data_IF_769994605910
#
_entry.id   IF_769994605910
#
_cell.length_a   1.000
_cell.length_b   1.000
_cell.length_c   1.000
_cell.angle_alpha   90.00
_cell.angle_beta   90.00
_cell.angle_gamma   90.00
#
_symmetry.space_group_name_H-M   'P 1'
#
loop_
_entity.id
_entity.type
_entity.pdbx_description
1 polymer ?
#
# COMPACT_ATOMS: atom_id res chain seq x y z
N UNK A 1 -15.33 -9.34 -6.41
CA UNK A 1 -15.06 -9.80 -5.37
C UNK A 1 -14.47 -8.78 -4.36
N UNK A 2 -14.55 -8.83 -2.86
CA UNK A 2 -13.28 -7.48 -2.46
C UNK A 2 -12.15 -7.82 -1.56
N UNK A 3 -11.60 -7.31 -2.03
CA UNK A 3 -9.65 -7.90 -1.66
C UNK A 3 -9.29 -7.06 -0.71
N UNK A 4 -8.67 -7.08 0.21
CA UNK A 4 -7.89 -6.62 1.67
C UNK A 4 -6.13 -6.85 1.07
N UNK A 5 -5.56 -6.11 0.74
CA UNK A 5 -4.01 -6.43 0.84
C UNK A 5 -3.16 -6.01 2.40
N UNK A 6 -2.41 -6.90 2.96
CA UNK A 6 -1.91 -6.40 3.79
C UNK A 6 -0.36 -6.68 3.21
N UNK A 7 0.61 -5.60 3.92
CA UNK A 7 2.15 -5.61 2.94
C UNK A 7 2.79 -4.67 4.36
N UNK A 8 4.21 -5.02 4.29
CA UNK A 8 5.00 -3.82 4.51
C UNK A 8 6.02 -3.31 3.22
N UNK A 9 5.55 -3.83 2.36
CA UNK A 9 6.08 -3.19 1.10
C UNK A 9 5.48 -2.12 0.48
N UNK A 10 5.64 -1.04 0.25
CA UNK A 10 4.55 -0.56 -0.09
C UNK A 10 5.38 1.36 -0.49
N UNK A 11 5.53 1.95 -1.66
CA UNK A 11 6.18 3.31 -1.86
C UNK A 11 5.58 3.82 -1.06
N UNK A 12 6.91 4.73 0.11
CA UNK A 12 6.47 5.89 1.17
C UNK A 12 7.74 6.85 0.12
N UNK A 13 7.29 8.09 0.52
CA UNK A 13 8.35 9.34 0.22
C UNK A 13 9.82 9.05 0.43
N UNK A 14 10.04 8.74 2.04
CA UNK A 14 11.02 7.97 2.04
C UNK A 14 11.81 6.79 1.82
N UNK A 15 11.08 5.84 1.18
CA UNK A 15 11.05 4.43 0.17
C UNK A 15 10.45 4.88 -0.84
N UNK A 16 10.78 5.19 -2.15
CA UNK A 16 9.98 5.52 -3.34
C UNK A 16 9.99 4.29 -3.93
N UNK A 17 10.91 3.58 -3.94
CA UNK A 17 11.81 2.32 -4.73
C UNK A 17 10.53 0.66 -3.98
N UNK A 18 10.46 1.14 -2.48
CA UNK A 18 9.83 -0.04 -1.92
C UNK A 18 8.89 -0.27 -2.13
N UNK A 19 8.52 -2.56 -2.71
CA UNK A 19 7.67 -2.91 -2.61
C UNK A 19 6.75 -2.21 -3.82
N UNK A 20 7.02 -1.87 -5.27
CA UNK A 20 7.00 -1.43 -6.19
C UNK A 20 6.09 -2.25 -6.89
N UNK A 21 6.32 -3.79 -7.09
CA UNK A 21 6.05 -5.11 -7.16
C UNK A 21 4.62 -5.31 -6.97
N UNK A 22 4.55 -4.91 -5.58
CA UNK A 22 3.36 -5.18 -4.60
C UNK A 22 1.99 -3.88 -5.33
N UNK A 23 2.75 -2.89 -5.75
CA UNK A 23 1.95 -1.74 -5.97
C UNK A 23 0.96 -2.39 -7.54
N UNK A 24 2.00 -2.80 -7.99
CA UNK A 24 1.71 -3.73 -9.69
C UNK A 24 0.58 -4.87 -9.51
N UNK A 25 1.00 -5.50 -8.80
CA UNK A 25 -0.38 -6.93 -8.68
C UNK A 25 -1.29 -6.29 -8.04
N UNK A 26 -1.53 -5.86 -7.39
CA UNK A 26 -2.41 -4.75 -6.72
C UNK A 26 -3.39 -4.10 -7.57
N UNK A 27 -2.75 -3.60 -8.43
CA UNK A 27 -3.16 -2.68 -9.77
C UNK A 27 -3.86 -3.69 -11.19
N UNK A 28 -3.32 -5.32 -11.39
CA UNK A 28 -3.66 -6.10 -12.23
C UNK A 28 -4.65 -6.42 -11.00
N UNK A 29 -4.68 -6.78 -10.17
CA UNK A 29 -6.04 -8.04 -9.64
C UNK A 29 -6.69 -6.64 -9.60
N UNK A 30 -7.16 -5.60 -9.46
CA UNK A 30 -8.28 -4.79 -9.29
C UNK A 30 -8.75 -4.15 -11.21
N UNK A 31 -7.51 -4.34 -11.80
CA UNK A 31 -8.22 -4.27 -13.55
C UNK A 31 -8.90 -5.69 -13.72
N UNK A 32 -8.46 -6.71 -13.34
CA UNK A 32 -9.33 -8.10 -13.22
C UNK A 32 -10.98 -7.54 -12.49
N UNK A 33 -11.39 -6.67 -12.12
CA UNK A 33 -12.57 -6.30 -11.72
C UNK A 33 -12.43 -6.48 -9.86
N UNK A 34 -11.57 -6.71 -9.20
CA UNK A 34 -11.58 -6.68 -7.69
C UNK A 34 -11.80 -5.34 -7.40
N UNK A 35 -12.43 -5.18 -6.43
CA UNK A 35 -12.76 -4.11 -5.68
C UNK A 35 -11.80 -3.92 -3.95
N UNK A 36 -10.57 -3.74 -4.86
CA UNK A 36 -9.07 -3.77 -3.79
C UNK A 36 -9.06 -2.52 -2.90
N UNK A 37 -8.58 -2.98 -1.99
CA UNK A 37 -7.63 -2.07 -1.02
C UNK A 37 -6.86 -2.35 -0.30
N UNK A 38 -5.51 -1.27 0.06
CA UNK A 38 -4.20 -1.61 0.81
C UNK A 38 -4.10 -1.70 2.37
N UNK A 39 -3.68 -2.44 3.24
CA UNK A 39 -3.42 -1.80 4.49
C UNK A 39 -1.51 -1.84 4.12
N UNK A 40 -1.36 -0.82 4.41
CA UNK A 40 0.48 -1.25 4.29
C UNK A 40 0.88 -0.70 5.96
N UNK A 41 1.46 -1.76 6.39
CA UNK A 41 2.08 -1.68 7.85
C UNK A 41 3.68 -0.82 7.63
N UNK A 42 3.37 0.04 8.35
CA UNK A 42 4.99 0.92 7.83
C UNK A 42 5.64 0.77 8.94
N UNK A 43 7.20 0.57 8.64
CA UNK A 43 8.23 0.81 9.30
C UNK A 43 8.34 1.85 9.86
N UNK A 44 9.40 2.17 10.97
CA UNK A 44 8.95 3.37 11.60
C UNK A 44 10.26 4.39 10.94
N UNK A 45 11.29 3.75 9.93
CA UNK A 45 12.13 4.28 9.21
C UNK A 45 11.77 4.52 7.69
N UNK A 46 10.29 3.89 7.37
CA UNK A 46 9.91 4.55 6.23
C UNK A 46 8.40 5.10 6.51
N UNK A 47 8.45 5.71 7.62
CA UNK A 47 7.24 6.68 7.75
C UNK A 47 7.46 7.83 7.81
N UNK A 48 6.49 8.32 6.53
CA UNK A 48 5.93 9.91 6.38
C UNK A 48 5.12 10.56 6.45
N UNK A 49 4.61 10.27 7.62
CA UNK A 49 3.57 10.73 7.88
C UNK A 49 2.34 10.87 7.29
N UNK A 50 2.06 9.95 5.89
CA UNK A 50 0.66 10.03 5.17
C UNK A 50 0.06 8.65 6.35
N UNK A 51 -1.20 8.56 6.30
CA UNK A 51 -2.40 7.81 7.19
C UNK A 51 -3.47 7.23 5.88
N UNK A 52 -3.79 7.99 5.26
CA UNK A 52 -4.24 7.70 4.03
C UNK A 52 -4.40 8.36 2.55
N UNK A 53 -3.99 7.12 1.73
CA UNK A 53 -3.75 8.01 0.36
C UNK A 53 -4.63 6.78 -0.50
N UNK A 54 -4.32 7.54 -1.87
CA UNK A 54 -5.04 6.62 -3.60
C UNK A 54 -3.79 6.81 -4.43
N UNK A 55 -3.20 5.22 -4.04
CA UNK A 55 -2.11 4.69 -5.29
C UNK A 55 -3.10 4.17 -6.41
N UNK A 56 -2.81 4.40 -7.40
CA UNK A 56 -3.62 3.97 -8.94
C UNK A 56 -4.82 3.61 -8.27
N UNK A 57 -5.72 4.72 -7.88
CA UNK A 57 -6.58 4.74 -7.84
C UNK A 57 -7.37 3.37 -6.96
N UNK A 58 -6.62 3.07 -6.33
CA UNK A 58 -6.59 2.14 -4.94
C UNK A 58 -6.54 2.91 -3.65
N UNK A 59 -7.28 2.76 -2.58
CA UNK A 59 -7.47 3.21 -1.62
C UNK A 59 -6.28 2.43 -0.60
N UNK A 60 -5.68 3.40 0.33
CA UNK A 60 -4.80 2.81 1.01
C UNK A 60 -4.68 3.53 2.37
N UNK A 61 -4.51 2.68 3.60
CA UNK A 61 -4.69 2.97 4.60
C UNK A 61 -2.97 2.39 5.20
N UNK A 62 -2.19 3.28 5.55
CA UNK A 62 -1.33 3.34 6.30
C UNK A 62 -1.06 3.02 8.17
N UNK A 63 -0.36 2.26 8.51
CA UNK A 63 -0.88 2.04 9.71
C UNK A 63 0.96 1.63 10.33
N UNK A 64 1.68 2.95 11.11
CA UNK A 64 2.99 2.94 11.08
C UNK A 64 3.33 1.75 12.41
N UNK A 65 4.52 1.12 12.41
CA UNK A 65 4.34 0.11 13.15
C UNK A 65 4.93 0.63 14.42
N UNK A 66 4.39 0.37 15.79
CA UNK A 66 5.06 1.04 17.09
C UNK A 66 6.27 -0.16 17.18
N UNK A 67 7.15 0.04 18.03
CA UNK A 67 8.46 -0.97 18.62
C UNK A 67 7.37 -1.58 19.98
#
# INVERSE_FOLDING_TARGET
>A
MRVTVVTTWLPTVVAPSSGSFVLRDCTAIRDAGAHLRIVHLVPPHQDDGTRHLVMNGIPVLRLPMAP
#
